data_IF_404087001178
#
_entry.id   IF_404087001178
#
_cell.length_a   1.000
_cell.length_b   1.000
_cell.length_c   1.000
_cell.angle_alpha   90.00
_cell.angle_beta   90.00
_cell.angle_gamma   90.00
#
_symmetry.space_group_name_H-M   'P 1'
#
loop_
_entity.id
_entity.type
_entity.pdbx_description
1 polymer ?
#
# COMPACT_ATOMS: atom_id res chain seq x y z
N UNK A 1 21.21 18.84 4.30
CA UNK A 1 21.97 19.53 3.25
C UNK A 1 20.62 19.91 2.31
N UNK A 2 20.32 21.49 2.24
CA UNK A 2 18.83 21.73 1.38
C UNK A 2 19.84 21.30 -0.69
N UNK A 3 19.58 20.55 -1.26
CA UNK A 3 19.62 20.84 -2.36
C UNK A 3 19.63 21.88 -3.03
N UNK A 4 20.22 22.81 -3.77
CA UNK A 4 20.30 23.88 -4.29
C UNK A 4 19.13 23.81 -5.53
N UNK A 5 18.35 23.88 -5.75
CA UNK A 5 17.94 23.89 -6.59
C UNK A 5 17.87 24.95 -8.18
N UNK A 6 18.23 24.22 -9.28
CA UNK A 6 18.02 24.96 -10.62
C UNK A 6 16.77 25.37 -11.28
N UNK A 7 16.70 26.17 -12.25
CA UNK A 7 15.73 25.99 -12.56
C UNK A 7 15.82 26.80 -14.67
N UNK A 8 15.11 26.11 -15.49
CA UNK A 8 15.21 26.07 -16.78
C UNK A 8 14.04 26.32 -17.27
N UNK A 9 14.02 26.65 -18.75
CA UNK A 9 12.55 26.86 -19.70
C UNK A 9 12.17 25.44 -20.02
N UNK A 10 11.32 25.23 -20.03
CA UNK A 10 10.38 23.50 -20.91
C UNK A 10 9.46 24.46 -21.28
N UNK A 11 9.40 24.39 -22.56
CA UNK A 11 8.09 25.02 -22.94
C UNK A 11 7.81 26.27 -22.54
N UNK A 12 8.83 27.28 -23.11
CA UNK A 12 8.61 28.48 -22.39
C UNK A 12 8.01 28.45 -21.02
N UNK A 13 7.95 27.53 -20.16
CA UNK A 13 7.68 28.05 -18.97
C UNK A 13 9.00 27.56 -17.87
N UNK A 14 9.15 28.30 -16.45
CA UNK A 14 10.18 27.96 -15.94
C UNK A 14 9.79 26.76 -14.73
N UNK A 15 10.82 25.66 -14.98
CA UNK A 15 10.66 24.55 -14.32
C UNK A 15 11.82 24.33 -13.65
N UNK A 16 11.48 23.77 -12.26
CA UNK A 16 12.41 24.08 -11.04
C UNK A 16 12.69 22.77 -11.05
N UNK A 17 14.20 22.46 -10.62
CA UNK A 17 14.55 20.66 -10.64
C UNK A 17 15.57 20.89 -10.04
N UNK A 18 15.79 19.29 -9.21
CA UNK A 18 16.86 19.41 -8.22
C UNK A 18 18.14 18.76 -9.13
N UNK A 19 19.08 19.16 -9.11
CA UNK A 19 20.63 18.91 -10.68
C UNK A 19 21.28 17.67 -9.42
N UNK A 20 20.99 17.31 -8.19
CA UNK A 20 21.54 15.78 -7.98
C UNK A 20 20.47 15.06 -8.17
N UNK A 21 19.11 14.49 -8.32
CA UNK A 21 17.92 14.02 -8.79
C UNK A 21 17.70 13.52 -10.53
N UNK A 22 18.23 14.79 -10.98
CA UNK A 22 17.55 15.28 -12.08
C UNK A 22 18.38 15.06 -13.34
N UNK A 23 18.11 15.53 -14.56
CA UNK A 23 19.35 15.39 -15.30
C UNK A 23 18.06 16.09 -16.39
N UNK A 24 18.71 16.98 -17.34
CA UNK A 24 18.15 17.80 -18.67
C UNK A 24 18.52 17.11 -19.77
N UNK A 25 17.52 16.90 -20.77
CA UNK A 25 18.03 15.99 -22.08
C UNK A 25 16.90 16.41 -23.15
N UNK A 26 16.85 16.92 -24.21
CA UNK A 26 16.36 17.30 -25.13
C UNK A 26 14.95 18.32 -24.88
N UNK A 27 15.36 18.92 -23.97
CA UNK A 27 14.29 19.83 -23.21
C UNK A 27 13.53 19.36 -22.13
N UNK A 28 13.43 18.34 -21.47
CA UNK A 28 13.09 17.72 -20.71
C UNK A 28 13.85 17.68 -19.84
N UNK A 29 13.06 16.91 -18.67
CA UNK A 29 13.73 16.54 -16.77
C UNK A 29 13.43 15.20 -16.91
N UNK A 30 14.78 14.71 -16.21
CA UNK A 30 14.85 12.67 -16.12
C UNK A 30 15.25 12.60 -15.13
N UNK A 31 14.79 11.76 -14.14
CA UNK A 31 15.64 11.09 -13.07
C UNK A 31 17.15 10.60 -13.35
N UNK A 32 18.35 10.79 -12.52
CA UNK A 32 18.94 10.39 -13.12
C UNK A 32 19.29 9.05 -12.26
N UNK A 33 18.56 8.27 -11.74
CA UNK A 33 18.26 6.84 -11.51
C UNK A 33 17.31 6.01 -12.37
N UNK A 34 16.62 6.37 -12.34
CA UNK A 34 15.24 5.67 -13.59
C UNK A 34 15.66 5.90 -14.87
N UNK A 35 15.74 7.12 -15.02
CA UNK A 35 16.26 7.64 -16.62
C UNK A 35 14.53 8.07 -17.00
N UNK A 36 13.30 7.88 -16.19
CA UNK A 36 12.33 8.22 -17.11
C UNK A 36 11.56 9.95 -16.62
N UNK A 37 10.87 10.72 -17.49
CA UNK A 37 10.84 11.65 -17.55
C UNK A 37 10.03 12.22 -16.24
N UNK A 38 10.06 13.40 -15.76
CA UNK A 38 10.07 14.28 -14.60
C UNK A 38 9.00 14.69 -14.61
N UNK A 39 9.49 15.72 -15.99
CA UNK A 39 8.81 17.06 -16.54
C UNK A 39 7.14 16.42 -16.81
N UNK A 40 5.86 17.39 -16.48
CA UNK A 40 4.39 16.52 -17.01
C UNK A 40 4.54 17.59 -18.23
N UNK A 41 2.71 17.48 -18.58
CA UNK A 41 2.67 18.63 -19.65
C UNK A 41 2.42 20.00 -18.92
N UNK A 42 2.34 21.28 -20.12
CA UNK A 42 2.73 22.31 -19.52
C UNK A 42 0.81 22.70 -19.38
N UNK A 43 0.52 22.93 -18.16
CA UNK A 43 -1.23 23.24 -17.62
C UNK A 43 -1.41 24.26 -17.70
N UNK A 44 -2.63 25.19 -17.55
CA UNK A 44 -2.51 26.44 -17.57
C UNK A 44 -3.89 25.99 -15.90
N UNK A 45 -3.28 26.75 -14.94
CA UNK A 45 -3.49 26.80 -13.94
C UNK A 45 -4.20 28.51 -13.18
N UNK A 46 -4.95 28.75 -12.69
CA UNK A 46 -5.34 30.11 -12.34
C UNK A 46 -4.76 31.41 -13.54
N UNK A 47 -4.86 31.06 -14.73
CA UNK A 47 -4.08 32.01 -15.51
C UNK A 47 -2.49 31.99 -15.66
N UNK A 48 -1.74 31.06 -14.94
CA UNK A 48 -0.48 30.65 -15.34
C UNK A 48 -0.39 29.33 -15.82
N UNK A 49 0.98 29.24 -16.92
CA UNK A 49 1.07 28.05 -17.07
C UNK A 49 2.37 27.61 -15.78
N UNK A 50 2.07 26.47 -15.83
CA UNK A 50 2.70 25.87 -14.77
C UNK A 50 3.16 24.19 -15.52
N UNK A 51 4.67 23.85 -15.08
CA UNK A 51 4.37 22.52 -15.48
C UNK A 51 4.55 21.75 -14.20
N UNK A 52 3.95 20.67 -14.44
CA UNK A 52 3.65 19.33 -12.86
C UNK A 52 4.75 18.22 -12.75
N UNK A 53 5.44 18.16 -11.60
CA UNK A 53 6.20 17.35 -11.18
C UNK A 53 5.60 15.54 -11.98
N UNK A 54 5.90 15.08 -12.54
CA UNK A 54 5.42 13.61 -12.77
C UNK A 54 6.14 12.55 -12.03
N UNK A 55 5.57 11.84 -10.85
CA UNK A 55 6.79 10.95 -9.99
C UNK A 55 7.11 9.57 -11.05
N UNK A 56 8.68 9.55 -10.96
CA UNK A 56 9.28 8.59 -11.89
C UNK A 56 9.25 7.03 -11.27
N UNK A 57 9.51 5.84 -11.67
CA UNK A 57 9.72 4.61 -10.63
C UNK A 57 10.28 4.63 -9.57
N UNK A 58 11.20 5.51 -9.32
CA UNK A 58 11.68 5.61 -7.93
C UNK A 58 10.66 6.29 -6.81
N UNK A 59 9.54 6.86 -7.22
CA UNK A 59 8.96 7.63 -6.02
C UNK A 59 7.57 6.89 -6.10
N UNK A 60 7.13 6.68 -7.07
CA UNK A 60 6.38 5.41 -6.79
C UNK A 60 6.45 4.10 -6.41
N UNK A 61 7.68 3.77 -6.18
CA UNK A 61 8.49 2.56 -5.91
C UNK A 61 8.45 2.84 -4.40
N UNK A 62 9.07 3.83 -4.06
CA UNK A 62 8.90 4.64 -2.70
C UNK A 62 7.63 4.56 -1.90
N UNK A 63 6.98 5.33 -2.87
CA UNK A 63 5.71 5.75 -2.20
C UNK A 63 4.79 4.00 -1.82
N UNK A 64 4.71 3.16 -2.83
CA UNK A 64 4.18 1.98 -2.86
C UNK A 64 4.72 0.97 -1.59
N UNK A 65 6.36 1.08 -1.10
CA UNK A 65 7.01 0.63 -0.02
C UNK A 65 6.60 1.49 1.54
N UNK A 66 6.39 2.43 1.35
CA UNK A 66 5.91 3.55 2.06
C UNK A 66 4.43 3.06 2.69
N UNK A 67 3.19 3.36 1.85
CA UNK A 67 2.06 2.38 2.00
C UNK A 67 2.08 0.87 2.52
N UNK A 68 2.51 0.26 2.21
CA UNK A 68 2.69 -1.31 2.93
C UNK A 68 3.52 -1.07 3.92
N UNK A 69 3.76 -0.31 4.02
CA UNK A 69 4.96 -0.37 5.94
C UNK A 69 3.85 0.42 7.18
N UNK A 70 2.97 1.29 6.66
CA UNK A 70 1.94 1.76 6.90
C UNK A 70 0.66 0.67 7.21
N UNK A 71 0.51 0.30 6.11
CA UNK A 71 -0.51 -0.82 6.01
C UNK A 71 -0.35 -2.29 7.67
N UNK A 72 0.83 -2.18 7.12
CA UNK A 72 1.59 -3.38 8.18
C UNK A 72 1.62 -2.59 9.86
N UNK A 73 1.93 -1.36 9.83
CA UNK A 73 1.82 -1.24 10.99
C UNK A 73 0.41 -0.46 11.68
N UNK A 74 -0.55 -0.46 10.72
CA UNK A 74 -1.72 -0.89 11.04
C UNK A 74 -2.77 -1.91 11.38
N UNK A 75 -1.91 -2.76 11.03
CA UNK A 75 -2.39 -4.44 11.51
C UNK A 75 -1.87 -5.35 12.71
N UNK A 76 -0.50 -4.43 12.81
CA UNK A 76 0.22 -4.14 14.39
C UNK A 76 -0.85 -3.89 15.17
N UNK A 77 -0.95 -2.46 14.85
CA UNK A 77 -2.06 -1.77 15.72
C UNK A 77 -3.05 -2.63 16.29
N UNK A 78 -3.83 -2.82 15.18
CA UNK A 78 -5.43 -3.84 15.25
C UNK A 78 -4.85 -4.93 16.28
N UNK A 79 -3.89 -5.70 16.14
CA UNK A 79 -3.54 -6.74 16.56
C UNK A 79 -3.35 -6.34 18.11
N UNK A 80 -2.35 -5.67 18.40
CA UNK A 80 -2.76 -4.78 19.89
C UNK A 80 -3.43 -4.35 20.84
N UNK A 81 -4.46 -4.37 19.74
CA UNK A 81 -5.98 -3.75 20.34
C UNK A 81 -6.97 -4.92 20.70
N UNK A 82 -7.11 -5.90 19.51
CA UNK A 82 -7.82 -6.98 19.97
C UNK A 82 -7.43 -7.89 20.38
N UNK A 83 -6.21 -8.39 20.65
CA UNK A 83 -5.38 -9.48 21.11
C UNK A 83 -4.97 -9.54 22.38
N UNK A 84 -5.37 -10.60 23.30
CA UNK A 84 -4.26 -10.16 24.81
C UNK A 84 -2.94 -10.77 24.76
N UNK A 85 -2.88 -11.58 24.09
CA UNK A 85 -1.48 -12.71 23.67
C UNK A 85 -0.97 -11.97 22.62
N UNK A 86 0.31 -12.44 22.27
CA UNK A 86 1.50 -12.33 21.37
C UNK A 86 1.32 -13.54 20.59
N UNK A 87 0.84 -14.66 21.15
CA UNK A 87 0.83 -16.21 20.64
C UNK A 87 -0.70 -16.15 19.72
N UNK A 88 -1.09 -15.38 20.23
CA UNK A 88 -2.59 -14.85 19.18
C UNK A 88 -1.75 -14.40 18.31
N UNK A 89 -1.05 -13.82 18.21
CA UNK A 89 -0.99 -13.05 16.00
C UNK A 89 -0.53 -13.72 15.62
N UNK A 90 -0.02 -15.04 15.66
CA UNK A 90 0.98 -15.77 15.00
C UNK A 90 -0.33 -17.09 14.59
N UNK A 91 -1.36 -17.22 14.89
CA UNK A 91 -2.37 -18.03 14.18
C UNK A 91 -2.69 -17.20 12.88
N UNK A 92 -2.34 -17.83 11.84
CA UNK A 92 -2.44 -18.11 10.68
C UNK A 92 -2.96 -19.01 9.79
N UNK A 93 -3.34 -18.92 8.88
CA UNK A 93 -3.87 -20.21 8.03
C UNK A 93 -3.29 -21.36 7.46
N UNK A 94 -1.75 -21.22 7.68
CA UNK A 94 -0.34 -21.64 7.47
C UNK A 94 -0.11 -22.22 8.49
N UNK A 95 -0.25 -21.77 9.68
CA UNK A 95 0.20 -22.56 10.94
C UNK A 95 -0.67 -23.08 12.12
N UNK A 96 -1.89 -23.10 11.21
CA UNK A 96 -3.43 -23.72 11.83
C UNK A 96 -3.01 -25.23 11.85
N UNK A 97 -3.23 -25.80 13.35
CA UNK A 97 -2.84 -26.78 13.33
C UNK A 97 -3.58 -28.07 13.77
N UNK A 98 -5.35 -27.42 13.64
CA UNK A 98 -6.58 -28.47 13.77
C UNK A 98 -7.01 -28.68 12.29
N UNK A 99 -8.03 -29.90 12.82
CA UNK A 99 -8.09 -31.03 11.47
C UNK A 99 -9.07 -29.56 10.18
N UNK A 100 -8.13 -29.87 9.29
CA UNK A 100 -9.05 -29.36 7.68
C UNK A 100 -10.49 -29.91 7.91
N UNK A 101 -11.14 -29.11 7.86
CA UNK A 101 -12.97 -29.39 7.63
C UNK A 101 -13.63 -28.22 7.25
N UNK A 102 -15.02 -28.16 6.77
CA UNK A 102 -15.44 -27.63 6.04
C UNK A 102 -15.58 -26.23 6.76
N UNK A 103 -15.28 -25.98 8.26
CA UNK A 103 -15.22 -24.58 8.63
C UNK A 103 -14.24 -24.03 8.25
N UNK A 104 -12.97 -24.61 8.71
CA UNK A 104 -11.79 -24.24 7.79
C UNK A 104 -11.38 -23.48 6.33
N UNK A 105 -12.37 -24.21 5.62
CA UNK A 105 -12.71 -24.20 3.65
C UNK A 105 -13.56 -22.88 3.50
N UNK A 106 -14.83 -22.59 4.61
CA UNK A 106 -15.44 -21.42 4.67
C UNK A 106 -14.75 -20.71 4.88
N UNK A 107 -14.09 -20.14 5.86
CA UNK A 107 -13.56 -19.46 5.99
C UNK A 107 -12.19 -18.95 5.39
N UNK A 108 -11.36 -19.69 4.79
CA UNK A 108 -10.52 -19.38 3.74
C UNK A 108 -11.19 -18.82 2.65
N UNK A 109 -12.38 -19.79 1.88
CA UNK A 109 -12.91 -18.92 1.24
C UNK A 109 -13.57 -17.27 1.23
N UNK A 110 -14.19 -17.18 2.73
CA UNK A 110 -14.65 -15.93 3.23
C UNK A 110 -13.69 -14.86 3.07
N UNK A 111 -12.15 -15.06 3.56
CA UNK A 111 -10.80 -14.17 3.22
C UNK A 111 -10.67 -13.47 1.79
N UNK A 112 -10.76 -14.89 1.23
CA UNK A 112 -10.41 -14.71 0.18
C UNK A 112 -11.34 -13.49 -0.91
N UNK A 113 -12.43 -14.02 -0.90
CA UNK A 113 -13.30 -12.60 -0.85
C UNK A 113 -14.32 -11.67 0.00
N UNK A 114 -13.38 -11.04 0.82
CA UNK A 114 -13.65 -10.65 1.50
C UNK A 114 -14.30 -9.21 1.55
N UNK A 115 -14.07 -8.73 0.23
CA UNK A 115 -14.19 -7.27 -0.55
C UNK A 115 -15.95 -7.20 -0.64
N UNK A 116 -16.15 -8.21 -1.35
CA UNK A 116 -17.00 -8.84 -1.75
C UNK A 116 -18.60 -8.97 -0.84
N UNK A 117 -18.27 -10.03 0.14
CA UNK A 117 -18.61 -10.19 1.68
C UNK A 117 -19.15 -9.08 2.19
N UNK A 118 -18.01 -8.36 2.58
CA UNK A 118 -18.33 -6.85 3.30
C UNK A 118 -19.38 -5.97 2.87
N UNK A 119 -19.23 -5.83 1.44
CA UNK A 119 -20.44 -4.92 0.83
C UNK A 119 -21.63 -5.31 0.63
N UNK A 120 -21.85 -6.99 0.54
CA UNK A 120 -23.36 -7.44 0.61
C UNK A 120 -23.52 -7.72 1.99
N UNK A 121 -22.69 -7.62 2.99
CA UNK A 121 -22.99 -7.56 4.83
C UNK A 121 -23.15 -9.08 5.27
N UNK A 122 -22.68 -9.87 4.28
CA UNK A 122 -22.46 -11.05 4.73
C UNK A 122 -20.72 -11.77 5.67
N UNK A 123 -21.50 -12.12 6.89
CA UNK A 123 -20.67 -12.67 7.77
C UNK A 123 -20.83 -14.02 8.17
N UNK A 124 -19.47 -14.39 8.99
CA UNK A 124 -19.40 -16.08 9.27
C UNK A 124 -19.81 -15.97 10.98
N UNK A 125 -21.06 -17.01 11.16
CA UNK A 125 -20.99 -17.11 12.72
C UNK A 125 -20.56 -18.79 13.22
N UNK A 126 -19.45 -18.79 13.66
CA UNK A 126 -19.28 -19.88 14.63
C UNK A 126 -19.80 -20.84 15.67
N UNK A 127 -20.68 -21.96 15.62
CA UNK A 127 -20.99 -22.48 16.64
C UNK A 127 -20.81 -24.27 16.92
N UNK A 128 -20.64 -24.39 18.27
CA UNK A 128 -20.56 -25.59 18.44
C UNK A 128 -19.95 -25.64 19.91
N UNK A 129 -19.90 -27.04 20.05
CA UNK A 129 -19.39 -27.69 21.57
C UNK A 129 -18.20 -26.95 21.94
N UNK A 130 -17.97 -27.00 23.53
CA UNK A 130 -17.01 -26.71 24.12
C UNK A 130 -15.64 -27.82 23.36
N UNK A 131 -14.23 -26.98 22.90
CA UNK A 131 -13.38 -27.85 22.57
C UNK A 131 -13.93 -28.36 21.07
N UNK A 132 -14.62 -27.98 20.10
CA UNK A 132 -14.91 -27.42 18.48
C UNK A 132 -13.67 -27.38 17.78
N UNK A 133 -12.70 -26.65 18.57
CA UNK A 133 -11.94 -25.76 17.68
C UNK A 133 -12.81 -24.74 16.83
N UNK A 134 -13.69 -24.22 17.00
CA UNK A 134 -14.05 -22.93 16.34
C UNK A 134 -13.52 -21.59 17.00
N UNK A 135 -12.88 -21.54 18.22
CA UNK A 135 -12.13 -20.25 18.66
C UNK A 135 -10.73 -20.50 17.89
N UNK A 136 -10.24 -21.51 17.78
CA UNK A 136 -8.76 -21.63 16.91
C UNK A 136 -8.77 -21.66 15.27
N UNK A 137 -10.38 -21.27 14.78
CA UNK A 137 -10.67 -21.16 13.38
C UNK A 137 -10.65 -19.74 13.42
N UNK A 138 -11.57 -19.19 14.69
CA UNK A 138 -12.00 -17.81 14.80
C UNK A 138 -10.47 -16.95 14.80
N UNK A 139 -9.51 -17.37 15.44
CA UNK A 139 -8.67 -16.64 15.52
C UNK A 139 -7.45 -16.70 14.57
N UNK A 140 -8.04 -17.41 13.46
CA UNK A 140 -7.09 -17.80 12.20
C UNK A 140 -7.58 -16.94 11.32
N UNK A 141 -8.81 -15.95 10.95
CA UNK A 141 -9.19 -15.48 10.20
C UNK A 141 -8.59 -13.60 11.24
N UNK A 142 -7.79 -13.19 10.83
CA UNK A 142 -7.32 -11.99 11.08
C UNK A 142 -6.65 -11.51 9.54
#
# INVERSE_FOLDING_TARGET
MMSEMEKIMIEDTEYSYDPEKEYIKDGHAYCKNCHERKDGKALEMLGKKRIYKVSCKCDRDRKAKQKAREKQMEIDRLKRSCFASLIQWTYTFENYQGEENQSLTIAKNFVKEYEEMKKENIGLLFYGSVGSGDNAIMMTVQ
#
